data_IF_901199686503
#
_entry.id   IF_901199686503
#
_cell.length_a   1.000
_cell.length_b   1.000
_cell.length_c   1.000
_cell.angle_alpha   90.00
_cell.angle_beta   90.00
_cell.angle_gamma   90.00
#
_symmetry.space_group_name_H-M   'P 1'
#
loop_
_entity.id
_entity.type
_entity.pdbx_description
1 polymer ?
#
# COMPACT_ATOMS: atom_id res chain seq x y z
N UNK A 1 -5.85 30.44 -1.91
CA UNK A 1 -4.28 30.47 -1.06
C UNK A 1 -4.98 29.15 -0.59
N UNK A 2 -4.41 27.78 -0.98
CA UNK A 2 -4.65 26.77 -0.52
C UNK A 2 -4.05 26.67 1.51
N UNK A 3 -5.04 26.41 1.90
CA UNK A 3 -4.45 26.02 3.76
C UNK A 3 -4.88 24.80 3.91
N UNK A 4 -5.02 23.63 2.68
CA UNK A 4 -5.62 22.56 2.67
C UNK A 4 -4.12 21.56 2.74
N UNK A 5 -3.12 21.96 2.18
CA UNK A 5 -1.47 21.02 1.61
C UNK A 5 -0.96 21.44 3.25
N UNK A 6 -1.12 22.59 4.04
CA UNK A 6 -0.54 22.92 5.29
C UNK A 6 -0.74 21.76 6.44
N UNK A 7 -2.27 21.54 6.30
CA UNK A 7 -2.39 20.57 7.52
C UNK A 7 -2.03 18.89 7.42
N UNK A 8 -2.29 18.76 6.06
CA UNK A 8 -1.89 17.31 5.83
C UNK A 8 -0.10 17.28 5.93
N UNK A 9 0.83 17.88 5.67
CA UNK A 9 2.29 17.95 6.17
C UNK A 9 2.12 17.82 7.78
N UNK A 10 1.57 18.61 8.02
CA UNK A 10 1.70 18.51 9.94
C UNK A 10 1.14 17.41 10.52
N UNK A 11 0.09 16.78 9.80
CA UNK A 11 -0.34 15.44 10.39
C UNK A 11 0.59 14.65 10.30
N UNK A 12 0.94 14.07 9.16
CA UNK A 12 1.97 13.06 8.66
C UNK A 12 3.39 12.91 9.89
N UNK A 13 3.38 14.81 10.20
CA UNK A 13 4.80 15.05 10.46
C UNK A 13 4.44 14.17 12.06
N UNK A 14 3.58 14.26 12.20
CA UNK A 14 3.21 13.53 13.48
C UNK A 14 3.02 12.97 14.43
N UNK A 15 2.14 12.02 13.28
CA UNK A 15 2.30 10.33 12.83
C UNK A 15 3.42 9.47 13.09
N UNK A 16 4.55 9.98 11.92
CA UNK A 16 6.21 9.45 12.14
C UNK A 16 6.73 9.48 13.22
N UNK A 17 5.83 10.51 14.25
CA UNK A 17 6.95 10.51 15.45
C UNK A 17 6.72 9.86 16.75
N UNK A 18 4.79 9.41 16.75
CA UNK A 18 4.00 8.84 17.35
C UNK A 18 4.44 7.34 17.06
N UNK A 19 5.02 6.55 15.94
CA UNK A 19 5.33 5.27 15.89
C UNK A 19 6.70 4.88 16.62
N UNK A 20 7.66 6.11 16.12
CA UNK A 20 8.81 5.68 16.73
C UNK A 20 8.42 6.59 18.58
N UNK A 21 7.76 6.84 19.03
CA UNK A 21 7.41 7.17 20.37
C UNK A 21 7.13 5.82 20.86
N UNK A 22 5.48 5.30 20.32
CA UNK A 22 5.37 4.10 20.51
C UNK A 22 6.18 3.15 20.85
N UNK A 23 7.52 2.75 20.05
CA UNK A 23 8.54 2.10 20.07
C UNK A 23 9.43 2.28 21.26
N UNK A 24 9.60 3.53 22.03
CA UNK A 24 10.32 3.73 23.46
C UNK A 24 9.60 3.89 24.17
N UNK A 25 8.45 4.18 24.32
CA UNK A 25 7.54 4.01 25.42
C UNK A 25 7.50 2.48 25.77
N UNK A 26 6.84 1.70 24.84
CA UNK A 26 7.04 0.41 24.84
C UNK A 26 8.51 -0.58 25.89
N UNK A 27 9.16 0.21 25.34
CA UNK A 27 10.84 -0.36 25.16
C UNK A 27 10.74 0.50 27.26
N UNK A 28 10.97 1.53 27.11
CA UNK A 28 10.43 2.79 28.67
C UNK A 28 9.30 1.26 29.72
N UNK A 29 8.41 0.69 29.20
CA UNK A 29 7.98 -0.13 30.49
C UNK A 29 8.71 -1.49 30.69
N UNK A 30 10.09 -1.66 30.35
CA UNK A 30 10.62 -2.92 30.53
C UNK A 30 10.49 -3.89 29.47
N UNK A 31 10.49 -3.73 28.20
CA UNK A 31 10.68 -4.40 27.20
C UNK A 31 11.48 -4.24 25.88
N UNK A 32 12.09 -5.50 25.35
CA UNK A 32 13.11 -4.86 24.39
C UNK A 32 12.94 -4.09 23.28
N UNK A 33 13.65 -2.92 22.96
CA UNK A 33 13.17 -1.62 21.87
C UNK A 33 12.85 -2.90 20.52
N UNK A 34 11.75 -2.75 19.98
CA UNK A 34 11.63 -3.27 18.75
C UNK A 34 12.37 -2.80 17.82
N UNK A 35 12.92 -3.23 16.88
CA UNK A 35 13.53 -2.69 15.66
C UNK A 35 12.73 -2.14 14.72
N UNK A 36 12.74 -1.24 14.00
CA UNK A 36 11.99 -0.99 12.90
C UNK A 36 11.29 -1.90 11.79
N UNK A 37 12.08 -2.72 11.23
CA UNK A 37 12.05 -3.66 10.46
C UNK A 37 11.26 -4.83 11.13
N UNK A 38 11.15 -4.88 12.20
CA UNK A 38 10.02 -6.25 13.12
C UNK A 38 8.59 -5.12 13.45
N UNK A 39 8.54 -4.33 13.07
CA UNK A 39 7.27 -2.95 13.04
C UNK A 39 6.76 -2.37 12.07
N UNK A 40 5.65 -2.50 12.02
CA UNK A 40 4.60 -2.19 10.72
C UNK A 40 3.73 -1.24 11.12
N UNK A 41 3.55 -0.34 10.55
CA UNK A 41 2.12 0.95 10.19
C UNK A 41 1.18 0.09 9.68
N UNK A 42 -0.19 0.46 10.19
CA UNK A 42 -1.15 -0.15 9.56
C UNK A 42 -1.83 1.00 9.16
N UNK A 43 -3.31 0.95 8.47
CA UNK A 43 -4.00 2.21 8.21
C UNK A 43 -4.94 1.96 6.84
N UNK A 44 -5.64 3.17 7.11
CA UNK A 44 -6.87 3.23 5.55
C UNK A 44 -6.93 4.23 4.98
N UNK A 45 -6.00 4.84 4.86
CA UNK A 45 -5.69 6.05 4.70
C UNK A 45 -3.97 5.73 4.15
N UNK A 46 -3.76 6.43 2.23
CA UNK A 46 -2.59 6.11 2.20
C UNK A 46 -1.95 7.55 2.34
N UNK A 47 -2.84 9.06 2.77
CA UNK A 47 -1.97 9.84 2.60
C UNK A 47 -1.55 10.75 4.05
N UNK A 48 -2.38 9.89 4.88
CA UNK A 48 -1.65 9.77 6.67
C UNK A 48 -1.53 8.27 7.12
N UNK A 49 -1.86 7.90 6.84
CA UNK A 49 -1.15 6.34 7.93
C UNK A 49 -0.31 5.44 6.84
N UNK A 50 -0.12 5.79 5.48
CA UNK A 50 0.77 5.06 4.69
C UNK A 50 1.88 5.90 4.69
N UNK A 51 1.52 7.05 4.55
CA UNK A 51 2.92 7.80 4.17
C UNK A 51 3.61 8.45 5.43
N UNK A 52 2.81 8.19 6.57
CA UNK A 52 4.02 8.16 7.57
C UNK A 52 4.74 7.59 8.18
N UNK A 53 4.19 6.11 7.91
CA UNK A 53 4.91 4.43 7.59
C UNK A 53 6.22 5.13 6.74
N UNK A 54 5.67 4.97 5.58
CA UNK A 54 7.00 5.03 4.76
C UNK A 54 8.07 6.22 5.17
N UNK A 55 7.86 7.57 5.43
CA UNK A 55 8.62 8.62 6.08
C UNK A 55 9.34 8.01 7.37
N UNK A 56 8.86 7.70 7.97
CA UNK A 56 9.25 6.84 9.07
C UNK A 56 10.18 5.45 8.64
N UNK A 57 10.72 5.34 7.63
CA UNK A 57 11.50 3.54 7.01
C UNK A 57 10.55 1.99 7.95
N UNK A 58 9.46 2.64 8.22
CA UNK A 58 8.44 1.28 8.90
C UNK A 58 7.65 0.60 7.26
N UNK A 59 7.59 -0.97 7.22
CA UNK A 59 6.60 -1.61 6.94
C UNK A 59 5.06 -0.76 6.51
N UNK A 60 4.55 -0.84 5.68
CA UNK A 60 3.47 -0.38 6.05
C UNK A 60 2.30 -1.32 5.64
N UNK A 61 0.69 -1.57 5.95
CA UNK A 61 -0.10 -2.94 5.50
C UNK A 61 -1.10 -1.54 5.72
N UNK A 62 -2.11 -1.24 3.73
CA UNK A 62 -3.04 -0.36 3.96
C UNK A 62 -4.42 -1.82 3.81
N UNK A 63 -4.95 -1.58 4.50
CA UNK A 63 -6.29 -2.03 5.02
C UNK A 63 -7.63 -1.65 4.35
N UNK A 64 -8.58 -2.15 3.35
CA UNK A 64 -9.56 -1.78 2.81
C UNK A 64 -10.69 -1.83 3.61
N UNK A 65 -11.13 -1.70 4.40
CA UNK A 65 -12.16 -1.50 5.27
C UNK A 65 -11.99 -0.31 5.92
N UNK A 66 -11.98 0.65 5.01
CA UNK A 66 -12.06 2.02 5.39
C UNK A 66 -12.07 3.20 4.07
N UNK A 67 -11.29 4.30 3.99
CA UNK A 67 -11.17 5.09 3.23
C UNK A 67 -10.47 4.46 1.83
N UNK A 68 -9.66 3.80 1.77
CA UNK A 68 -9.22 3.44 0.78
C UNK A 68 -9.37 2.48 -0.14
N UNK A 69 -9.11 2.99 -1.91
CA UNK A 69 -10.49 1.61 -2.63
C UNK A 69 -9.06 1.45 -3.70
N UNK A 70 -8.92 -0.03 -4.48
CA UNK A 70 -8.24 -0.40 -4.86
C UNK A 70 -8.22 0.65 -6.58
N UNK A 71 -8.60 1.52 -6.85
CA UNK A 71 -7.72 2.12 -7.80
C UNK A 71 -7.15 3.56 -7.06
N UNK A 72 -7.57 3.56 -6.15
CA UNK A 72 -6.55 4.86 -5.05
C UNK A 72 -4.82 4.11 -5.31
N UNK A 73 -5.13 2.87 -4.82
CA UNK A 73 -3.72 2.15 -4.53
C UNK A 73 -3.08 1.63 -5.76
N UNK A 74 -3.81 1.83 -7.06
CA UNK A 74 -3.21 1.39 -8.62
C UNK A 74 -2.88 2.70 -8.71
N UNK A 75 -3.09 3.85 -8.52
CA UNK A 75 -2.91 5.18 -8.85
C UNK A 75 -1.93 5.96 -7.83
N UNK A 76 -2.01 5.33 -6.87
CA UNK A 76 -1.27 5.97 -5.78
C UNK A 76 0.63 6.36 -6.05
N UNK A 77 1.08 7.75 -5.92
CA UNK A 77 2.92 7.97 -6.06
C UNK A 77 3.54 7.07 -5.50
N UNK A 78 4.48 7.03 -5.55
CA UNK A 78 5.75 6.45 -4.73
C UNK A 78 5.81 6.03 -3.86
N UNK A 79 5.40 7.67 -2.68
CA UNK A 79 5.45 7.80 -1.50
C UNK A 79 4.23 7.13 -0.62
N UNK A 80 2.77 7.28 -1.30
CA UNK A 80 1.86 6.59 -0.42
C UNK A 80 1.60 4.95 -0.84
N UNK A 81 2.75 4.47 -1.54
CA UNK A 81 2.10 2.99 -1.42
C UNK A 81 2.78 2.20 -0.94
N UNK A 82 1.85 1.29 0.07
CA UNK A 82 2.03 0.62 1.14
C UNK A 82 3.37 -0.27 0.61
N UNK A 83 3.34 -1.52 1.54
CA UNK A 83 4.41 -2.50 1.68
C UNK A 83 3.28 -3.73 1.29
N UNK A 84 2.90 -3.70 1.98
CA UNK A 84 1.06 -5.06 2.39
C UNK A 84 -0.27 -4.09 1.76
N UNK A 85 -0.40 -4.95 1.30
CA UNK A 85 -2.37 -4.74 1.54
C UNK A 85 -3.09 -5.96 2.07
N UNK A 86 -4.06 -5.88 2.30
CA UNK A 86 -5.14 -6.95 3.53
C UNK A 86 -6.68 -6.28 3.02
N UNK A 87 -7.62 -7.26 2.76
CA UNK A 87 -8.83 -6.67 2.87
C UNK A 87 -9.34 -5.89 4.20
N UNK A 88 -8.61 -6.54 5.40
CA UNK A 88 -8.55 -6.03 6.83
C UNK A 88 -7.73 -6.83 7.69
N UNK A 89 -7.91 -6.58 9.28
CA UNK A 89 -7.11 -7.29 10.16
C UNK A 89 -6.87 -8.42 10.42
N UNK A 90 -7.65 -9.31 9.93
CA UNK A 90 -8.15 -10.74 10.16
C UNK A 90 -6.86 -11.59 9.37
N UNK A 91 -6.21 -10.72 8.44
CA UNK A 91 -5.27 -11.04 7.59
C UNK A 91 -3.72 -11.21 8.09
N UNK A 92 -3.56 -10.42 9.38
CA UNK A 92 -2.22 -10.18 10.30
C UNK A 92 -1.55 -11.18 10.60
N UNK A 93 -2.20 -12.56 11.04
CA UNK A 93 -1.79 -13.71 11.32
C UNK A 93 -0.98 -14.38 10.49
N UNK A 94 -1.14 -14.26 9.20
CA UNK A 94 -0.99 -14.71 7.95
C UNK A 94 0.34 -14.34 7.21
N UNK A 95 0.93 -14.95 6.75
CA UNK A 95 2.47 -14.51 5.91
C UNK A 95 1.52 -13.55 4.42
N UNK A 96 1.90 -12.80 4.66
CA UNK A 96 1.55 -11.98 3.17
C UNK A 96 2.05 -12.39 1.90
N UNK A 97 1.00 -12.72 0.88
CA UNK A 97 1.94 -13.27 -0.32
C UNK A 97 2.30 -11.82 -1.13
N UNK A 98 3.18 -12.31 -1.79
CA UNK A 98 4.21 -11.40 -2.49
C UNK A 98 4.11 -11.34 -4.03
N UNK A 99 3.77 -10.44 -4.46
CA UNK A 99 3.65 -10.44 -6.48
C UNK A 99 5.04 -10.72 -7.20
N UNK A 100 5.30 -11.64 -7.63
CA UNK A 100 6.50 -12.04 -8.34
C UNK A 100 6.42 -11.39 -9.72
N UNK A 101 7.42 -10.66 -10.46
CA UNK A 101 7.46 -10.31 -11.72
C UNK A 101 8.00 -11.76 -12.80
N UNK A 102 7.81 -11.81 -13.68
CA UNK A 102 8.10 -12.89 -15.07
C UNK A 102 8.74 -12.27 -15.66
N UNK A 103 9.68 -12.80 -16.83
CA UNK A 103 10.28 -12.54 -17.79
C UNK A 103 9.51 -11.88 -18.77
N UNK A 104 8.45 -11.63 -18.87
CA UNK A 104 7.08 -11.03 -19.70
C UNK A 104 6.55 -9.85 -19.27
N UNK A 105 6.93 -9.27 -18.17
CA UNK A 105 6.62 -8.20 -17.68
C UNK A 105 5.22 -8.33 -17.14
N UNK A 106 4.98 -9.38 -17.01
CA UNK A 106 3.72 -10.38 -16.19
C UNK A 106 4.15 -9.93 -14.73
N UNK A 107 3.22 -9.62 -13.58
CA UNK A 107 3.26 -9.76 -12.23
C UNK A 107 2.26 -10.76 -11.69
N UNK A 108 2.56 -11.48 -11.21
CA UNK A 108 1.80 -13.03 -10.69
C UNK A 108 2.06 -12.94 -9.11
N UNK A 109 0.79 -13.17 -8.27
CA UNK A 109 0.37 -13.35 -7.53
C UNK A 109 -0.64 -14.95 -7.11
N UNK A 110 0.01 -15.76 -6.33
CA UNK A 110 -0.49 -17.05 -5.98
C UNK A 110 -1.38 -17.42 -7.45
N UNK A 111 -2.55 -17.78 -8.11
CA UNK A 111 -3.22 -17.76 -8.89
C UNK A 111 -3.68 -16.45 -9.82
N UNK A 112 -3.48 -15.27 -8.98
CA UNK A 112 -3.39 -14.26 -10.59
C UNK A 112 -2.58 -13.55 -10.67
N UNK A 113 -2.67 -12.65 -11.73
CA UNK A 113 -1.79 -12.17 -12.80
C UNK A 113 -2.07 -10.98 -13.43
N UNK A 114 -1.58 -10.03 -13.28
CA UNK A 114 -1.85 -8.90 -13.64
C UNK A 114 -0.01 -8.49 -14.77
N UNK A 115 -0.57 -7.23 -15.76
CA UNK A 115 -0.01 -6.62 -16.62
C UNK A 115 -0.01 -5.65 -17.12
N UNK A 116 0.38 -4.47 -17.95
CA UNK A 116 0.38 -3.45 -18.72
C UNK A 116 0.55 -3.64 -20.22
N UNK A 117 -0.61 -3.32 -20.65
CA UNK A 117 -0.57 -3.38 -22.06
C UNK A 117 -1.22 -2.47 -22.70
N UNK A 118 -1.33 -1.63 -24.28
CA UNK A 118 -1.87 -0.85 -24.43
C UNK A 118 -2.43 0.26 -24.11
N UNK A 119 -1.46 0.61 -22.86
CA UNK A 119 -2.15 2.06 -22.31
C UNK A 119 -2.55 1.66 -20.58
N UNK A 120 -3.07 0.33 -20.54
CA UNK A 120 -3.99 0.24 -19.72
C UNK A 120 -3.53 -1.41 -18.87
N UNK A 121 -3.90 -1.44 -17.74
CA UNK A 121 -3.72 -2.48 -16.48
C UNK A 121 -4.91 -3.52 -16.74
N UNK A 122 -4.24 -4.58 -17.27
CA UNK A 122 -5.01 -5.62 -17.27
C UNK A 122 -4.83 -6.41 -16.16
N UNK A 123 -5.78 -7.65 -15.31
CA UNK A 123 -5.87 -8.71 -14.52
C UNK A 123 -6.72 -9.83 -14.78
N UNK A 124 -6.09 -10.85 -14.21
CA UNK A 124 -7.04 -11.81 -14.71
C UNK A 124 -7.91 -12.45 -14.08
N UNK A 125 -8.33 -11.88 -12.47
CA UNK A 125 -9.46 -12.04 -11.23
C UNK A 125 -9.23 -10.45 -10.71
N UNK A 126 -10.07 -9.98 -11.15
CA UNK A 126 -10.69 -8.48 -10.23
C UNK A 126 -11.49 -8.46 -9.30
N UNK A 127 -11.79 -9.97 -8.84
CA UNK A 127 -12.57 -10.29 -7.38
C UNK A 127 -11.75 -10.90 -6.05
N UNK A 128 -10.64 -11.15 -6.63
CA UNK A 128 -9.42 -11.35 -5.69
C UNK A 128 -8.16 -10.57 -4.58
N UNK A 129 -8.23 -10.47 -3.77
CA UNK A 129 -6.40 -9.77 -3.21
C UNK A 129 -5.71 -10.18 -4.18
N UNK A 130 -5.28 -11.31 -4.52
CA UNK A 130 -3.95 -11.57 -5.50
C UNK A 130 -4.13 -10.88 -6.58
N UNK A 131 -5.38 -10.55 -6.84
CA UNK A 131 -5.71 -9.76 -8.29
C UNK A 131 -5.22 -8.43 -8.37
N UNK A 132 -5.83 -8.23 -6.84
CA UNK A 132 -5.32 -6.68 -6.40
C UNK A 132 -3.86 -6.51 -6.60
N UNK A 133 -2.30 -7.45 -5.81
CA UNK A 133 -1.82 -7.46 -5.37
C UNK A 133 -0.59 -7.23 -6.50
N UNK A 134 -1.22 -8.21 -7.02
CA UNK A 134 -0.90 -8.11 -9.32
C UNK A 134 -0.61 -6.78 -9.56
N UNK A 135 -2.06 -6.45 -9.58
CA UNK A 135 -2.35 -5.32 -10.07
C UNK A 135 -1.98 -4.00 -9.70
N UNK A 136 -1.59 -3.81 -8.91
CA UNK A 136 -0.94 -2.45 -7.69
C UNK A 136 0.78 -2.29 -8.43
N UNK A 137 1.52 -4.03 -8.66
CA UNK A 137 2.65 -3.73 -8.76
C UNK A 137 2.94 -3.31 -10.33
N UNK A 138 1.84 -4.05 -11.40
CA UNK A 138 1.67 -3.63 -12.44
C UNK A 138 1.57 -2.30 -12.76
N UNK A 139 0.42 -1.26 -11.84
CA UNK A 139 0.73 -0.12 -12.27
C UNK A 139 1.64 0.72 -11.77
N UNK A 140 2.27 0.43 -10.76
CA UNK A 140 3.54 1.06 -10.57
C UNK A 140 4.67 0.74 -11.32
N UNK A 141 4.72 -0.57 -11.49
CA UNK A 141 6.13 -0.05 -12.78
C UNK A 141 5.51 0.83 -14.15
N UNK A 142 4.42 0.58 -14.41
CA UNK A 142 4.04 1.16 -15.75
C UNK A 142 4.22 2.47 -15.50
N UNK A 143 3.75 3.34 -14.29
CA UNK A 143 4.19 4.60 -13.94
C UNK A 143 5.15 5.00 -13.62
N UNK A 144 5.86 4.38 -12.77
CA UNK A 144 7.40 4.51 -12.72
C UNK A 144 8.63 4.68 -14.10
N UNK A 145 7.51 3.73 -14.87
CA UNK A 145 8.29 4.01 -16.55
C UNK A 145 8.03 5.06 -17.22
N UNK A 146 6.83 6.21 -17.04
CA UNK A 146 6.18 6.97 -17.51
C UNK A 146 5.20 7.40 -18.04
N UNK A 147 4.05 5.72 -17.87
CA UNK A 147 2.57 5.71 -18.47
C UNK A 147 2.04 6.88 -17.52
N UNK A 148 0.75 7.33 -18.00
CA UNK A 148 -0.06 8.26 -17.41
C UNK A 148 -1.02 7.57 -17.28
N UNK A 149 -1.23 7.38 -15.94
CA UNK A 149 -2.61 5.81 -15.38
C UNK A 149 -3.42 7.29 -15.15
N UNK A 150 -4.75 6.51 -15.03
CA UNK A 150 -5.86 6.95 -14.57
C UNK A 150 -7.15 6.12 -14.32
N UNK A 151 -8.47 6.74 -13.17
CA UNK A 151 -9.31 5.55 -13.47
C UNK A 151 -9.61 5.04 -14.85
N UNK A 152 -9.92 5.26 -15.30
CA UNK A 152 -10.23 4.78 -17.19
C UNK A 152 -8.69 3.66 -17.72
N UNK A 153 -8.06 3.65 -17.18
CA UNK A 153 -7.14 2.72 -17.57
C UNK A 153 -6.16 1.65 -16.54
N UNK A 154 -6.94 1.95 -15.29
CA UNK A 154 -6.82 0.58 -14.15
C UNK A 154 -7.83 -0.44 -14.34
N UNK A 155 -7.95 -1.60 -13.83
CA UNK A 155 -9.08 -2.29 -13.75
C UNK A 155 -10.25 -1.88 -12.17
N UNK A 156 -11.78 -2.11 -12.45
CA UNK A 156 -12.44 -1.72 -11.39
C UNK A 156 -12.43 -3.38 -11.07
N UNK A 157 -12.27 -3.33 -9.72
CA UNK A 157 -12.19 -4.59 -8.47
C UNK A 157 -13.29 -4.11 -7.74
N UNK A 158 -14.53 -5.73 -7.83
CA UNK A 158 -15.26 -5.76 -6.68
C UNK A 158 -14.50 -7.14 -5.61
N UNK A 159 -14.26 -6.58 -4.75
CA UNK A 159 -13.69 -7.40 -3.79
C UNK A 159 -14.55 -7.37 -2.46
N UNK A 160 -14.82 -7.89 -1.94
CA UNK A 160 -16.08 -8.10 -0.72
C UNK A 160 -15.06 -8.00 0.56
N UNK A 161 -15.64 -6.71 1.03
CA UNK A 161 -14.53 -7.20 2.69
C UNK A 161 -15.37 -7.85 3.89
#
# INVERSE_FOLDING_TARGET
RDSSTSRGLGDVYKRQYMYDEARELNAAEGHDLVPKEASIAIGDRLDTDIEAGNRGDYDSLAVLTGVTNPTELMLAPSHLRPTFIAPDLRELGEAQPEPVRDESGTWECRKASAWFENGQVHVSDPTSMDGLRAAVCAAWEAADQGAQLSEATVPVFAIEA
#
